data_IF_941342293079
#
_entry.id   IF_941342293079
#
_cell.length_a   1.000
_cell.length_b   1.000
_cell.length_c   1.000
_cell.angle_alpha   90.00
_cell.angle_beta   90.00
_cell.angle_gamma   90.00
#
_symmetry.space_group_name_H-M   'P 1'
#
loop_
_entity.id
_entity.type
_entity.pdbx_description
1 polymer ?
#
# COMPACT_ATOMS: atom_id res chain seq x y z
N UNK A 1 11.35 -11.95 -3.51
CA UNK A 1 11.47 -10.84 -3.79
C UNK A 1 10.59 -9.04 -3.25
N UNK A 2 11.22 -8.17 -2.53
CA UNK A 2 10.36 -7.89 -1.75
C UNK A 2 10.75 -6.21 -2.70
N UNK A 3 9.51 -5.35 -2.23
CA UNK A 3 9.44 -4.18 -3.37
C UNK A 3 10.14 -2.87 -2.35
N UNK A 4 11.05 -2.69 -2.95
CA UNK A 4 11.72 -1.14 -2.59
C UNK A 4 11.48 0.29 -3.21
N UNK A 5 12.09 0.92 -2.57
CA UNK A 5 11.47 2.85 -2.79
C UNK A 5 11.38 2.85 -4.03
N UNK A 6 12.07 2.40 -5.20
CA UNK A 6 12.00 2.72 -6.42
C UNK A 6 10.91 1.66 -7.39
N UNK A 7 10.90 0.63 -7.11
CA UNK A 7 9.47 -0.09 -7.52
C UNK A 7 8.10 0.55 -7.40
N UNK A 8 8.21 1.41 -6.31
CA UNK A 8 6.89 2.38 -6.09
C UNK A 8 7.25 3.91 -6.46
N UNK A 9 8.40 4.29 -7.53
CA UNK A 9 8.72 5.47 -7.43
C UNK A 9 7.62 6.28 -8.02
N UNK A 10 6.66 5.66 -8.74
CA UNK A 10 4.83 5.97 -9.58
C UNK A 10 4.19 6.39 -9.01
N UNK A 11 4.33 6.01 -7.82
CA UNK A 11 3.16 5.72 -6.39
C UNK A 11 1.92 7.24 -7.26
N UNK A 12 2.78 8.28 -6.98
CA UNK A 12 2.00 9.51 -7.28
C UNK A 12 1.34 9.59 -8.14
N UNK A 13 1.31 9.08 -9.19
CA UNK A 13 0.71 8.93 -10.37
C UNK A 13 -0.63 8.44 -10.32
N UNK A 14 -0.35 7.12 -9.49
CA UNK A 14 -1.55 6.52 -8.94
C UNK A 14 -2.27 7.17 -8.17
N UNK A 15 -1.39 7.88 -7.30
CA UNK A 15 -2.71 8.77 -6.69
C UNK A 15 -3.59 9.52 -7.26
N UNK A 16 -2.48 10.26 -8.27
CA UNK A 16 -3.35 11.63 -9.17
C UNK A 16 -4.62 10.58 -10.10
N UNK A 17 -4.35 9.49 -10.46
CA UNK A 17 -5.07 8.91 -11.46
C UNK A 17 -6.14 8.10 -10.24
N UNK A 18 -6.86 8.71 -9.13
CA UNK A 18 -7.57 8.17 -8.04
C UNK A 18 -7.28 6.83 -7.60
N UNK A 19 -6.12 5.99 -7.40
CA UNK A 19 -5.92 4.83 -6.82
C UNK A 19 -5.80 5.43 -5.20
N UNK A 20 -6.01 5.06 -4.09
CA UNK A 20 -5.48 4.93 -2.90
C UNK A 20 -4.82 4.17 -2.74
N UNK A 21 -3.47 4.35 -1.94
CA UNK A 21 -2.24 4.11 -1.73
C UNK A 21 -1.82 3.91 -0.31
N UNK A 22 -1.90 3.07 0.67
CA UNK A 22 -1.61 3.22 1.92
C UNK A 22 -0.69 2.10 2.58
N UNK A 23 0.01 2.21 3.71
CA UNK A 23 1.25 0.99 3.85
C UNK A 23 0.16 0.09 4.04
N UNK A 24 0.45 -1.47 4.85
CA UNK A 24 -0.45 -2.20 5.14
C UNK A 24 -1.50 -2.09 6.45
N UNK A 25 -1.21 -1.13 7.46
CA UNK A 25 -2.16 -0.80 8.46
C UNK A 25 -3.01 0.47 7.61
N UNK A 26 -2.76 0.61 6.63
CA UNK A 26 -4.49 1.33 5.75
C UNK A 26 -4.08 3.26 6.06
N UNK A 27 -2.51 3.45 6.53
CA UNK A 27 -2.26 4.57 6.90
C UNK A 27 -1.25 5.20 5.29
N UNK A 28 -1.37 6.32 5.44
CA UNK A 28 -0.76 7.19 4.11
C UNK A 28 0.87 6.25 4.03
N UNK A 29 0.92 5.74 2.77
CA UNK A 29 2.68 4.83 2.73
C UNK A 29 3.46 6.00 2.64
N UNK A 30 4.48 5.84 3.42
CA UNK A 30 5.59 6.52 3.62
C UNK A 30 7.15 6.15 3.97
N UNK A 31 7.63 5.49 3.00
CA UNK A 31 8.52 4.56 2.27
C UNK A 31 9.76 5.72 2.73
N UNK A 32 11.03 5.32 3.32
CA UNK A 32 12.38 5.75 3.15
C UNK A 32 13.02 5.93 1.97
N UNK A 33 13.27 7.27 1.56
CA UNK A 33 13.62 7.28 0.26
C UNK A 33 15.14 6.90 0.03
N UNK A 34 15.75 5.29 0.35
CA UNK A 34 16.46 4.46 -0.18
C UNK A 34 16.18 3.42 -0.97
N UNK A 35 17.41 2.84 -1.30
CA UNK A 35 17.41 1.71 -2.44
C UNK A 35 17.17 0.47 -1.39
N UNK A 36 17.36 -0.13 -0.63
CA UNK A 36 17.68 -1.04 0.15
C UNK A 36 16.69 -1.23 1.27
N UNK A 37 15.68 -0.75 1.55
CA UNK A 37 14.47 -0.87 2.46
C UNK A 37 13.44 -1.58 1.92
N UNK A 38 12.83 -2.62 2.33
CA UNK A 38 11.50 -3.57 1.81
C UNK A 38 10.58 -2.42 2.32
N UNK A 39 9.60 -2.35 1.12
CA UNK A 39 8.29 -1.26 1.37
C UNK A 39 6.97 -2.40 1.12
N UNK A 40 6.60 -2.27 2.03
CA UNK A 40 4.51 -3.20 1.56
C UNK A 40 3.90 -2.04 1.86
N UNK A 41 3.25 -1.64 0.73
CA UNK A 41 1.93 -1.34 0.04
C UNK A 41 0.66 -1.81 -0.33
N UNK A 42 -0.73 -1.16 -0.47
CA UNK A 42 -1.69 -1.68 -0.62
C UNK A 42 -1.92 -0.59 -1.79
N UNK A 43 -2.31 -0.96 -3.07
CA UNK A 43 -3.32 0.15 -3.42
C UNK A 43 -4.62 0.06 -4.05
N UNK A 44 -5.63 0.47 -3.70
CA UNK A 44 -7.30 0.35 -3.99
C UNK A 44 -7.56 1.26 -5.18
N UNK A 45 -8.22 0.52 -6.51
CA UNK A 45 -8.34 1.25 -7.47
C UNK A 45 -9.70 2.31 -7.40
N UNK A 46 -10.05 2.79 -6.23
CA UNK A 46 -11.22 3.53 -5.76
C UNK A 46 -11.53 3.55 -4.40
N UNK A 47 -12.17 4.26 -3.73
CA UNK A 47 -12.73 4.19 -2.59
C UNK A 47 -13.73 3.36 -2.55
N UNK A 48 -15.17 2.88 -3.34
CA UNK A 48 -15.60 1.73 -3.28
C UNK A 48 -15.44 0.35 -3.06
N UNK A 49 -14.51 0.13 -3.75
CA UNK A 49 -13.48 -0.99 -3.76
C UNK A 49 -12.72 -1.37 -1.97
N UNK A 50 -11.78 -0.15 -1.77
CA UNK A 50 -11.71 -0.06 -0.40
C UNK A 50 -12.53 -0.29 1.05
N UNK A 51 -13.56 0.16 0.63
CA UNK A 51 -14.39 0.26 1.46
C UNK A 51 -15.06 -1.74 2.19
N UNK A 52 -14.86 -2.59 0.74
CA UNK A 52 -15.67 -3.76 1.17
C UNK A 52 -14.15 -5.00 1.11
N UNK A 53 -12.70 -4.13 0.62
CA UNK A 53 -11.50 -5.00 0.64
C UNK A 53 -11.17 -5.07 1.95
N UNK A 54 -10.44 -3.47 2.40
CA UNK A 54 -9.76 -3.23 3.52
C UNK A 54 -10.17 -3.75 4.75
N UNK A 55 -11.22 -4.01 5.08
CA UNK A 55 -11.18 -4.74 6.39
C UNK A 55 -11.29 -5.98 6.00
N UNK A 56 -11.64 -6.87 5.62
CA UNK A 56 -10.87 -8.48 5.09
C UNK A 56 -9.51 -8.39 5.28
N UNK A 57 -8.83 -7.68 4.40
CA UNK A 57 -7.53 -7.65 4.10
C UNK A 57 -6.88 -7.53 5.37
N UNK A 58 -6.84 -6.99 6.51
CA UNK A 58 -6.47 -5.87 7.30
C UNK A 58 -7.00 -7.13 8.10
N UNK A 59 -7.84 -7.80 8.34
CA UNK A 59 -8.01 -9.12 9.21
C UNK A 59 -6.71 -10.27 8.72
N UNK A 60 -7.05 -10.80 7.26
CA UNK A 60 -5.93 -11.80 7.07
C UNK A 60 -4.48 -11.28 7.49
N UNK A 61 -3.70 -9.87 7.40
CA UNK A 61 -2.76 -9.46 7.67
C UNK A 61 -2.50 -9.56 9.07
N UNK A 62 -3.24 -9.43 10.24
CA UNK A 62 -3.15 -9.54 11.43
C UNK A 62 -2.98 -11.19 11.92
N UNK A 63 -3.84 -11.78 11.10
CA UNK A 63 -3.97 -13.46 11.44
C UNK A 63 -2.58 -13.65 10.83
N UNK A 64 -1.50 -13.24 9.95
CA UNK A 64 -0.72 -13.68 10.01
C UNK A 64 0.55 -12.66 10.38
N UNK A 65 0.58 -12.43 10.80
CA UNK A 65 1.18 -11.76 11.96
C UNK A 65 2.00 -10.34 11.44
N UNK A 66 1.07 -9.57 10.42
CA UNK A 66 1.67 -8.20 9.25
C UNK A 66 1.33 -7.42 9.59
#
# INVERSE_FOLDING_TARGET
MCCHPYDVCTELIAREAGVLVTDPAGRPLQAPLTTDHDVAWIGYANATLRRSIEPVLQRLLAEHGL
#
